data_IF_981836155805
#
_entry.id   IF_981836155805
#
_cell.length_a   1.000
_cell.length_b   1.000
_cell.length_c   1.000
_cell.angle_alpha   90.00
_cell.angle_beta   90.00
_cell.angle_gamma   90.00
#
_symmetry.space_group_name_H-M   'P 1'
#
loop_
_entity.id
_entity.type
_entity.pdbx_description
1 polymer ?
#
# COMPACT_ATOMS: atom_id res chain seq x y z
N UNK A 1 -42.02 17.24 -31.85
CA UNK A 1 -41.14 17.24 -32.25
C UNK A 1 -39.63 16.55 -31.46
N UNK A 2 -38.80 15.68 -31.61
CA UNK A 2 -37.56 15.20 -31.31
C UNK A 2 -36.79 15.84 -29.95
N UNK A 3 -36.59 14.97 -28.79
CA UNK A 3 -35.52 14.52 -28.37
C UNK A 3 -34.34 15.84 -28.31
N UNK A 4 -33.68 16.37 -27.00
CA UNK A 4 -32.27 15.46 -26.53
C UNK A 4 -32.15 15.55 -25.07
N UNK A 5 -31.83 14.70 -24.08
CA UNK A 5 -31.66 14.81 -22.98
C UNK A 5 -30.33 14.01 -23.15
N UNK A 6 -29.09 14.78 -22.87
CA UNK A 6 -27.40 14.13 -23.23
C UNK A 6 -26.76 15.17 -21.53
N UNK A 7 -27.21 14.66 -20.93
CA UNK A 7 -26.41 15.06 -19.75
C UNK A 7 -24.92 13.98 -19.43
N UNK A 8 -24.49 14.03 -20.41
CA UNK A 8 -23.08 13.57 -20.52
C UNK A 8 -22.48 12.65 -19.20
N UNK A 9 -23.07 12.35 -18.28
CA UNK A 9 -22.38 11.36 -16.96
C UNK A 9 -21.01 11.12 -17.56
N UNK A 10 -19.94 11.59 -17.50
CA UNK A 10 -18.31 11.70 -17.80
C UNK A 10 -17.50 11.03 -16.76
N UNK A 11 -18.36 11.19 -15.05
CA UNK A 11 -17.40 11.22 -14.33
C UNK A 11 -17.40 9.91 -13.82
N UNK A 12 -17.96 8.83 -14.06
CA UNK A 12 -17.78 7.23 -13.24
C UNK A 12 -16.41 6.77 -13.75
N UNK A 13 -16.07 6.98 -15.33
CA UNK A 13 -14.94 6.36 -15.73
C UNK A 13 -13.27 6.68 -15.16
N UNK A 14 -13.14 8.04 -14.55
CA UNK A 14 -11.81 8.65 -14.18
C UNK A 14 -11.76 7.99 -12.94
N UNK A 15 -13.26 8.00 -12.09
CA UNK A 15 -12.76 7.92 -10.77
C UNK A 15 -12.62 6.38 -10.39
N UNK A 16 -13.30 5.47 -11.36
CA UNK A 16 -12.59 3.78 -11.41
C UNK A 16 -11.38 3.48 -11.75
N UNK A 17 -11.12 4.26 -12.63
CA UNK A 17 -9.99 4.05 -12.89
C UNK A 17 -8.40 4.32 -11.82
N UNK A 18 -9.16 5.70 -11.34
CA UNK A 18 -8.02 6.14 -10.08
C UNK A 18 -7.94 4.72 -9.14
N UNK A 19 -9.19 4.30 -8.75
CA UNK A 19 -9.72 3.48 -7.42
C UNK A 19 -9.10 2.22 -8.01
N UNK A 20 -8.90 1.43 -8.72
CA UNK A 20 -8.41 0.56 -9.68
C UNK A 20 -6.65 0.72 -9.79
N UNK A 21 -6.33 1.57 -9.82
CA UNK A 21 -4.93 1.90 -9.96
C UNK A 21 -4.52 2.05 -8.31
N UNK A 22 -5.20 2.73 -7.31
CA UNK A 22 -4.67 2.63 -6.43
C UNK A 22 -5.12 1.20 -5.63
N UNK A 23 -5.76 0.77 -5.82
CA UNK A 23 -5.85 -1.09 -5.40
C UNK A 23 -4.62 -1.78 -5.52
N UNK A 24 -4.06 -1.73 -7.25
CA UNK A 24 -3.39 -2.11 -7.76
C UNK A 24 -1.89 -1.75 -6.80
N UNK A 25 -1.53 -0.55 -6.57
CA UNK A 25 -0.15 -0.17 -6.23
C UNK A 25 -0.50 -0.45 -4.83
N UNK A 26 -1.25 -0.79 -4.09
CA UNK A 26 -1.52 -1.68 -2.74
C UNK A 26 -0.97 -2.94 -2.62
N UNK A 27 -1.46 -3.12 -3.69
CA UNK A 27 -1.16 -4.91 -4.00
C UNK A 27 -0.19 -5.02 -4.21
N UNK A 28 0.36 -4.57 -5.11
CA UNK A 28 1.59 -5.00 -5.73
C UNK A 28 2.73 -4.86 -4.42
N UNK A 29 2.29 -3.47 -3.45
CA UNK A 29 3.37 -3.28 -2.47
C UNK A 29 3.26 -4.34 -1.41
N UNK A 30 2.31 -4.36 -1.09
CA UNK A 30 2.27 -5.44 0.11
C UNK A 30 3.12 -6.69 -0.42
N UNK A 31 2.77 -7.45 -2.03
CA UNK A 31 3.19 -8.59 -2.43
C UNK A 31 4.85 -8.83 -2.55
N UNK A 32 5.21 -7.43 -2.97
CA UNK A 32 6.86 -7.09 -3.26
C UNK A 32 7.73 -7.16 -2.11
N UNK A 33 7.09 -6.54 -1.31
CA UNK A 33 7.60 -6.59 0.28
C UNK A 33 7.81 -7.73 0.64
N UNK A 34 6.86 -8.62 0.83
CA UNK A 34 6.58 -9.66 1.73
C UNK A 34 7.47 -10.23 0.70
N UNK A 35 7.89 -10.39 -0.60
CA UNK A 35 8.47 -11.61 -1.48
C UNK A 35 9.96 -11.37 -1.52
N UNK A 36 9.93 -10.20 -1.35
CA UNK A 36 11.58 -9.78 -0.85
C UNK A 36 12.21 -9.71 0.43
N UNK A 37 11.43 -9.73 1.15
CA UNK A 37 11.13 -10.02 2.86
C UNK A 37 11.68 -11.79 3.36
N UNK A 38 10.70 -12.75 2.53
CA UNK A 38 10.49 -14.05 2.62
C UNK A 38 11.43 -14.45 1.60
N UNK A 39 12.13 -14.13 0.92
CA UNK A 39 12.16 -14.88 0.04
C UNK A 39 11.18 -15.74 -1.32
N UNK A 40 10.20 -16.40 -0.99
CA UNK A 40 9.09 -16.74 -1.79
C UNK A 40 8.40 -16.12 -2.85
N UNK A 41 8.39 -17.00 -3.86
CA UNK A 41 7.73 -17.08 -5.00
C UNK A 41 6.47 -15.74 -5.22
N UNK A 42 6.26 -14.68 -5.96
CA UNK A 42 5.56 -14.23 -6.13
C UNK A 42 3.95 -14.45 -6.01
N UNK A 43 3.50 -16.20 -6.68
CA UNK A 43 2.40 -16.11 -6.25
C UNK A 43 1.89 -16.80 -5.01
N UNK A 44 2.67 -17.18 -4.39
CA UNK A 44 2.72 -18.09 -3.10
C UNK A 44 2.30 -16.55 -2.11
N UNK A 45 3.44 -15.85 -2.31
CA UNK A 45 3.09 -14.59 -1.35
C UNK A 45 1.48 -14.04 -1.88
N UNK A 46 1.57 -14.03 -2.51
CA UNK A 46 0.19 -13.40 -3.23
C UNK A 46 -1.66 -14.05 -2.47
N UNK A 47 -0.74 -15.48 -2.56
CA UNK A 47 -1.97 -16.41 -1.74
C UNK A 47 -1.77 -16.07 -0.06
N UNK A 48 -0.87 -15.94 0.57
CA UNK A 48 -0.75 -15.23 1.60
C UNK A 48 -1.41 -13.87 2.15
N UNK A 49 -1.31 -13.07 1.24
CA UNK A 49 -1.58 -11.84 1.42
C UNK A 49 -3.19 -11.95 1.52
N UNK A 50 -4.21 -12.37 0.50
CA UNK A 50 -5.38 -13.26 -0.05
C UNK A 50 -5.78 -13.10 1.32
N UNK A 51 -5.25 -14.62 1.76
CA UNK A 51 -5.84 -15.26 3.30
C UNK A 51 -5.72 -14.24 4.31
N UNK A 52 -4.58 -13.30 4.20
CA UNK A 52 -4.51 -12.40 5.80
C UNK A 52 -5.43 -11.22 5.76
N UNK A 53 -6.17 -11.09 4.40
CA UNK A 53 -6.97 -9.75 4.78
C UNK A 53 -7.84 -10.43 4.03
N UNK A 54 -8.43 -12.06 4.00
CA UNK A 54 -9.65 -12.53 3.92
C UNK A 54 -10.17 -12.01 2.74
N UNK A 55 -9.48 -11.65 1.56
CA UNK A 55 -9.84 -11.47 0.31
C UNK A 55 -9.88 -12.93 -0.90
N UNK A 56 -10.57 -13.08 -1.83
CA UNK A 56 -10.26 -13.88 -3.12
C UNK A 56 -9.34 -13.67 -3.55
N UNK A 57 -8.46 -15.10 -3.73
CA UNK A 57 -6.88 -14.84 -4.08
C UNK A 57 -6.84 -14.60 -5.59
N UNK A 58 -8.19 -14.32 -6.46
CA UNK A 58 -8.03 -13.94 -7.77
C UNK A 58 -8.23 -12.39 -7.84
N UNK A 59 -8.72 -11.74 -6.67
CA UNK A 59 -9.28 -10.52 -6.64
C UNK A 59 -7.71 -10.04 -6.47
N UNK A 60 -6.57 -10.24 -5.79
CA UNK A 60 -5.05 -9.74 -5.66
C UNK A 60 -4.36 -10.22 -6.97
N UNK A 61 -4.78 -11.16 -7.52
CA UNK A 61 -3.94 -11.64 -8.46
C UNK A 61 -4.07 -10.70 -9.85
N UNK A 62 -5.33 -10.55 -9.95
CA UNK A 62 -6.33 -9.48 -10.91
C UNK A 62 -5.90 -8.36 -10.91
N UNK A 63 -5.01 -7.73 -9.39
CA UNK A 63 -4.87 -6.28 -9.28
C UNK A 63 -3.06 -6.61 -9.64
N UNK A 64 -2.58 -7.27 -9.56
CA UNK A 64 -1.13 -7.94 -9.93
C UNK A 64 -0.98 -7.31 -11.19
N UNK A 65 -1.86 -8.11 -12.02
CA UNK A 65 -1.18 -8.28 -13.39
C UNK A 65 -2.47 -8.11 -14.95
N UNK A 66 -3.88 -8.38 -14.03
CA UNK A 66 -4.76 -8.11 -15.24
C UNK A 66 -5.32 -6.85 -15.34
N UNK A 67 -5.55 -6.43 -13.88
CA UNK A 67 -6.23 -4.81 -13.84
C UNK A 67 -7.64 -4.46 -13.88
N UNK A 68 -8.73 -5.09 -12.50
CA UNK A 68 -9.60 -5.46 -13.52
C UNK A 68 -10.57 -3.95 -13.11
N UNK A 69 -11.82 -4.22 -14.10
CA UNK A 69 -12.69 -2.98 -14.47
C UNK A 69 -12.85 -2.29 -13.68
N UNK A 70 -13.30 -2.34 -11.98
CA UNK A 70 -13.67 -2.69 -10.90
C UNK A 70 -12.67 -3.27 -9.74
N UNK A 71 -12.96 -2.17 -8.82
CA UNK A 71 -12.58 -2.56 -7.31
C UNK A 71 -13.71 -2.40 -6.04
N UNK A 72 -14.07 -3.54 -5.68
CA UNK A 72 -14.88 -3.18 -4.20
C UNK A 72 -14.18 -2.39 -3.51
N UNK A 73 -15.11 -1.34 -3.10
CA UNK A 73 -14.93 -0.44 -1.79
C UNK A 73 -14.65 -1.13 -0.09
N UNK A 74 -14.30 -2.27 -0.02
CA UNK A 74 -13.93 -3.18 0.89
C UNK A 74 -12.67 -3.91 1.11
N UNK A 75 -12.22 -4.15 -0.36
CA UNK A 75 -11.28 -4.64 -0.91
C UNK A 75 -10.08 -3.32 -0.87
N UNK A 76 -10.63 -2.47 -1.73
CA UNK A 76 -9.17 -0.87 -1.32
C UNK A 76 -8.91 -0.85 -0.38
N UNK A 77 -10.15 -0.82 0.95
CA UNK A 77 -10.07 -0.60 2.48
C UNK A 77 -9.22 -1.78 3.03
N UNK A 78 -9.79 -3.13 2.81
CA UNK A 78 -8.20 -3.96 3.31
C UNK A 78 -7.23 -3.97 2.98
N UNK A 79 -6.97 -3.59 1.50
CA UNK A 79 -5.60 -3.14 1.24
C UNK A 79 -4.62 -1.55 1.86
N UNK A 80 -5.37 -0.74 1.93
CA UNK A 80 -5.48 0.03 2.36
C UNK A 80 -4.49 0.34 3.92
N UNK A 81 -5.44 -0.54 4.76
CA UNK A 81 -5.32 -0.32 6.04
C UNK A 81 -4.14 -1.49 6.22
N UNK A 82 -3.73 -2.56 5.60
CA UNK A 82 -2.90 -3.44 5.29
C UNK A 82 -1.36 -2.68 5.25
N UNK A 83 -1.24 -2.13 4.21
CA UNK A 83 -0.06 -0.80 3.73
C UNK A 83 0.40 -0.06 5.09
N UNK A 84 -1.12 0.60 5.59
CA UNK A 84 -0.94 1.21 6.83
C UNK A 84 -0.23 0.74 7.89
N UNK A 85 -0.48 -0.57 7.78
CA UNK A 85 -0.26 -0.97 8.97
C UNK A 85 1.37 -1.73 8.95
N UNK A 86 1.40 -2.03 7.89
CA UNK A 86 2.97 -2.41 7.48
C UNK A 86 3.87 -1.20 7.64
N UNK A 87 3.15 0.14 6.92
CA UNK A 87 4.02 1.64 7.04
C UNK A 87 4.17 1.56 8.69
N UNK A 88 3.57 1.41 9.32
CA UNK A 88 3.59 1.54 10.93
C UNK A 88 4.65 1.06 11.77
N UNK A 89 4.79 -0.45 10.57
CA UNK A 89 5.83 -1.85 11.53
C UNK A 89 6.93 -0.81 11.38
N UNK A 90 7.20 -0.68 9.87
CA UNK A 90 8.20 -0.09 9.08
C UNK A 90 8.90 1.11 9.95
N UNK A 91 8.12 2.10 10.24
CA UNK A 91 8.60 3.47 11.32
C UNK A 91 8.82 2.44 12.53
N UNK A 92 8.13 1.87 12.98
CA UNK A 92 8.43 1.37 14.54
C UNK A 92 10.06 0.69 14.59
N UNK A 93 10.23 -0.13 13.15
CA UNK A 93 11.60 -0.84 13.60
C UNK A 93 12.75 0.34 13.29
N UNK A 94 12.59 1.41 12.89
CA UNK A 94 13.32 2.59 12.50
C UNK A 94 14.11 3.00 13.42
N UNK A 95 12.82 3.45 14.30
CA UNK A 95 12.52 4.17 15.46
C UNK A 95 13.29 3.37 16.72
N UNK A 96 12.82 1.75 16.78
CA UNK A 96 13.65 1.30 17.48
C UNK A 96 14.83 1.07 17.38
N UNK A 97 16.02 0.73 15.89
CA UNK A 97 17.13 1.24 15.72
C UNK A 97 18.10 2.34 15.72
N UNK A 98 17.10 3.42 15.72
CA UNK A 98 17.51 4.90 16.17
C UNK A 98 17.90 4.67 17.80
N UNK A 99 16.73 4.33 18.56
CA UNK A 99 16.84 4.45 19.72
C UNK A 99 18.52 3.51 20.28
N UNK A 100 18.17 2.03 19.73
CA UNK A 100 19.35 1.49 19.76
C UNK A 100 21.03 2.27 19.77
N UNK A 101 20.84 2.89 18.84
CA UNK A 101 22.42 3.85 18.61
C UNK A 101 22.55 5.05 19.52
N UNK A 102 21.47 5.49 19.58
CA UNK A 102 21.05 6.62 20.83
C UNK A 102 21.63 5.84 22.15
N UNK A 103 20.93 4.99 22.34
CA UNK A 103 21.74 4.18 23.63
C UNK A 103 23.05 3.49 23.62
N UNK A 104 24.13 4.00 22.23
CA UNK A 104 25.07 3.14 22.25
C UNK A 104 25.26 1.62 21.80
N UNK A 105 24.02 1.24 21.98
CA UNK A 105 23.69 -0.75 21.73
C UNK A 105 23.79 -1.02 20.27
N UNK A 106 24.06 -0.05 19.59
CA UNK A 106 24.45 -0.32 18.28
C UNK A 106 25.17 1.16 17.68
N UNK A 107 26.24 0.45 17.18
CA UNK A 107 27.64 1.47 16.24
C UNK A 107 26.57 1.55 14.44
N UNK A 108 26.86 3.08 14.19
CA UNK A 108 26.69 3.57 13.15
C UNK A 108 27.16 4.80 13.11
N UNK A 109 27.57 4.92 11.61
CA UNK A 109 28.10 6.44 11.54
C UNK A 109 26.98 7.77 11.46
N UNK A 110 27.38 8.59 11.47
CA UNK A 110 26.36 10.08 11.06
C UNK A 110 25.62 10.23 10.23
N UNK A 111 26.03 9.38 8.94
CA UNK A 111 25.41 9.54 7.57
C UNK A 111 24.59 8.15 7.81
N UNK A 112 24.29 7.11 8.28
CA UNK A 112 23.28 5.97 8.22
C UNK A 112 22.15 6.62 9.45
N UNK A 113 22.43 7.04 10.32
CA UNK A 113 21.67 7.92 11.11
C UNK A 113 20.91 9.02 10.31
N UNK A 114 21.39 9.88 9.53
CA UNK A 114 20.60 10.54 8.93
C UNK A 114 19.95 9.78 8.08
N UNK A 115 20.57 9.34 7.49
CA UNK A 115 19.82 7.77 6.87
C UNK A 115 18.40 6.87 7.32
N UNK A 116 18.23 6.77 8.34
CA UNK A 116 17.10 6.74 9.26
C UNK A 116 16.34 7.40 9.34
N UNK A 117 16.88 8.35 9.96
CA UNK A 117 15.75 9.62 10.50
C UNK A 117 15.32 10.56 9.16
N UNK A 118 15.80 10.27 8.19
CA UNK A 118 15.01 10.82 6.52
C UNK A 118 13.88 9.72 6.43
N UNK A 119 14.83 8.35 6.36
CA UNK A 119 13.71 7.10 6.11
C UNK A 119 12.33 7.02 7.48
N UNK A 120 12.29 7.68 8.64
CA UNK A 120 11.27 7.87 9.42
C UNK A 120 10.47 8.97 9.05
N UNK A 121 10.99 9.80 8.51
CA UNK A 121 9.93 11.13 7.99
C UNK A 121 9.24 11.07 6.91
N UNK A 122 9.96 10.41 5.93
CA UNK A 122 9.05 10.19 4.75
C UNK A 122 8.59 9.31 4.93
N UNK A 123 8.25 8.06 5.64
CA UNK A 123 6.84 7.12 5.75
C UNK A 123 6.17 7.75 6.66
N UNK A 124 6.54 8.69 7.45
CA UNK A 124 5.06 9.78 8.50
C UNK A 124 4.41 10.30 7.40
N UNK A 125 5.59 10.96 6.27
CA UNK A 125 4.78 12.00 5.26
C UNK A 125 3.86 11.09 4.43
N UNK A 126 3.79 9.70 4.11
CA UNK A 126 3.04 8.84 3.61
C UNK A 126 1.98 8.51 4.01
N UNK A 127 2.14 8.08 5.67
CA UNK A 127 1.11 7.59 6.70
C UNK A 127 -0.23 8.82 6.40
N UNK A 128 0.46 10.06 6.64
CA UNK A 128 -0.35 11.36 6.77
C UNK A 128 -1.18 11.37 5.31
N UNK A 129 -0.51 11.62 4.75
CA UNK A 129 -1.20 11.88 2.90
C UNK A 129 -2.57 10.86 2.45
N UNK A 130 -2.19 9.09 3.29
CA UNK A 130 -2.30 8.57 3.23
C UNK A 130 -4.47 8.23 4.01
N UNK A 131 -4.14 9.39 5.30
CA UNK A 131 -4.77 9.10 6.08
C UNK A 131 -5.94 10.55 5.55
N UNK A 132 -5.36 11.46 5.03
CA UNK A 132 -6.18 12.91 4.25
C UNK A 132 -7.29 12.56 3.21
N UNK A 133 -6.58 11.52 2.82
CA UNK A 133 -7.71 11.01 1.03
C UNK A 133 -8.72 9.88 1.81
N UNK A 134 -8.65 9.58 2.58
CA UNK A 134 -9.62 8.77 3.22
C UNK A 134 -10.45 9.80 4.72
N UNK A 135 -10.74 10.39 4.44
CA UNK A 135 -11.23 11.88 5.06
C UNK A 135 -12.04 12.55 4.19
#
# INVERSE_FOLDING_TARGET
MRLNPDLRTKQPESRAMTTVATASRYARRLVEVEARTTGQPVKEVAKHVAARLRQPYGSIWGLLFRAPKTVSAELLVALQEAVERQVRLEIQALENELLAVRLGALRRDDRALEEIEAGIAGLKARLAASQEVAR
#
